data_IF_369854561795
#
_entry.id   IF_369854561795
#
_cell.length_a   1.000
_cell.length_b   1.000
_cell.length_c   1.000
_cell.angle_alpha   90.00
_cell.angle_beta   90.00
_cell.angle_gamma   90.00
#
_symmetry.space_group_name_H-M   'P 1'
#
loop_
_entity.id
_entity.type
_entity.pdbx_description
1 polymer ?
#
# COMPACT_ATOMS: atom_id res chain seq x y z
N UNK A 1 6.76 5.24 26.12
CA UNK A 1 7.86 4.44 25.83
C UNK A 1 8.97 4.78 26.57
N UNK A 2 9.54 3.40 27.01
CA UNK A 2 11.02 3.70 27.63
C UNK A 2 12.03 3.88 27.13
N UNK A 3 12.59 5.24 26.74
CA UNK A 3 13.51 5.76 26.03
C UNK A 3 15.03 4.81 25.46
N UNK A 4 15.33 4.07 26.83
CA UNK A 4 16.40 2.78 26.57
C UNK A 4 15.95 2.09 25.64
N UNK A 5 14.77 1.33 25.23
CA UNK A 5 14.41 0.22 24.31
C UNK A 5 14.67 1.21 22.98
N UNK A 6 14.15 1.53 22.49
CA UNK A 6 13.82 2.68 21.45
C UNK A 6 15.75 3.07 20.97
N UNK A 7 16.27 3.64 21.72
CA UNK A 7 17.63 4.13 21.65
C UNK A 7 18.61 2.35 21.51
N UNK A 8 18.37 1.77 22.02
CA UNK A 8 19.22 0.43 21.72
C UNK A 8 18.65 -0.34 20.91
N UNK A 9 17.10 -0.04 20.00
CA UNK A 9 16.27 -1.10 18.89
C UNK A 9 17.67 0.00 17.61
N UNK A 10 17.38 1.09 17.70
CA UNK A 10 17.79 1.81 16.63
C UNK A 10 19.31 1.33 16.51
N UNK A 11 20.56 1.78 17.74
CA UNK A 11 21.67 1.27 17.63
C UNK A 11 21.77 -0.15 17.02
N UNK A 12 20.97 -1.27 17.64
CA UNK A 12 21.13 -2.32 17.03
C UNK A 12 21.19 -2.58 15.60
N UNK A 13 19.67 -2.46 15.28
CA UNK A 13 18.69 -2.74 14.36
C UNK A 13 18.90 -1.73 13.00
N UNK A 14 19.13 -0.55 13.14
CA UNK A 14 18.90 0.56 12.32
C UNK A 14 20.19 1.95 12.65
N UNK A 15 21.59 1.50 12.93
CA UNK A 15 22.81 2.01 13.14
C UNK A 15 22.60 3.70 12.36
N UNK A 16 22.15 3.57 11.13
CA UNK A 16 22.09 4.69 9.99
C UNK A 16 21.21 5.87 10.20
N UNK A 17 20.08 5.05 11.58
CA UNK A 17 19.03 6.24 11.57
C UNK A 17 19.53 6.98 13.28
N UNK A 18 20.58 6.56 14.19
CA UNK A 18 20.47 6.79 14.94
C UNK A 18 21.64 8.18 14.98
N UNK A 19 22.29 9.14 14.23
CA UNK A 19 22.48 9.85 13.78
C UNK A 19 21.86 10.44 13.22
N UNK A 20 20.65 10.60 12.93
CA UNK A 20 19.55 11.14 12.33
C UNK A 20 18.94 12.40 13.31
N UNK A 21 18.68 13.72 13.36
CA UNK A 21 17.63 14.55 14.18
C UNK A 21 16.63 14.13 14.34
N UNK A 22 16.07 14.93 14.71
CA UNK A 22 14.55 15.00 14.75
C UNK A 22 13.84 15.90 13.81
N UNK A 23 14.53 16.37 12.76
CA UNK A 23 13.99 16.99 11.65
C UNK A 23 13.50 15.85 10.61
N UNK A 24 15.26 15.32 10.14
CA UNK A 24 14.87 14.17 9.86
C UNK A 24 13.79 13.11 9.72
N UNK A 25 13.13 12.84 11.06
CA UNK A 25 12.37 12.34 11.36
C UNK A 25 10.74 12.83 11.23
N UNK A 26 10.93 13.92 11.31
CA UNK A 26 9.70 15.21 11.25
C UNK A 26 9.24 14.74 9.50
N UNK A 27 10.57 15.47 8.66
CA UNK A 27 10.61 15.73 7.31
C UNK A 27 10.03 14.42 6.64
N UNK A 28 10.14 12.91 7.25
CA UNK A 28 10.01 11.85 6.87
C UNK A 28 8.48 11.50 7.02
N UNK A 29 8.10 11.71 7.98
CA UNK A 29 6.89 11.54 8.77
C UNK A 29 6.01 12.66 7.57
N UNK A 30 5.90 13.68 7.72
CA UNK A 30 5.36 14.76 6.69
C UNK A 30 5.68 14.08 5.48
N UNK A 31 6.23 13.53 4.77
CA UNK A 31 6.56 12.95 3.29
C UNK A 31 5.36 11.93 3.23
N UNK A 32 5.29 10.86 4.35
CA UNK A 32 4.88 9.69 4.25
C UNK A 32 3.28 10.37 4.56
N UNK A 33 2.87 11.10 4.87
CA UNK A 33 1.52 11.65 5.41
C UNK A 33 1.21 12.20 3.46
N UNK A 34 1.64 12.83 3.32
CA UNK A 34 1.42 14.06 2.15
C UNK A 34 1.49 12.50 0.64
N UNK A 35 2.28 11.69 0.88
CA UNK A 35 2.63 10.62 0.06
C UNK A 35 0.83 9.72 -0.26
N UNK A 36 0.25 9.84 0.90
CA UNK A 36 -1.70 9.26 0.80
C UNK A 36 -1.69 7.80 0.57
N UNK A 37 -0.27 7.07 0.59
CA UNK A 37 -0.45 6.14 1.11
C UNK A 37 -1.98 5.50 1.99
N UNK A 38 -2.58 4.72 0.94
CA UNK A 38 -4.13 4.17 1.00
C UNK A 38 -4.30 3.97 2.55
N UNK A 39 -4.18 4.79 3.39
CA UNK A 39 -4.63 4.66 5.09
C UNK A 39 -5.75 3.89 5.22
N UNK A 40 -6.46 3.50 4.45
CA UNK A 40 -7.94 2.76 4.74
C UNK A 40 -8.29 1.88 3.91
N UNK A 41 -6.69 1.51 3.49
CA UNK A 41 -7.00 -0.27 2.62
C UNK A 41 -8.03 -0.04 1.42
N UNK A 42 -8.61 1.42 0.57
CA UNK A 42 -9.73 1.01 0.11
C UNK A 42 -9.42 0.97 -1.51
N UNK A 43 -7.81 0.85 -1.57
CA UNK A 43 -7.18 0.81 -2.63
C UNK A 43 -6.96 -0.57 -3.18
N UNK A 44 -6.44 -1.09 -1.75
CA UNK A 44 -6.42 -2.88 -1.54
C UNK A 44 -7.65 -3.29 -1.63
N UNK A 45 -8.77 -2.70 -1.47
CA UNK A 45 -10.14 -3.35 -1.10
C UNK A 45 -10.69 -3.23 -2.67
N UNK A 46 -10.55 -2.40 -3.38
CA UNK A 46 -10.58 -2.19 -4.58
C UNK A 46 -9.94 -3.06 -5.64
N UNK A 47 -9.35 -3.55 -5.84
CA UNK A 47 -8.04 -4.12 -6.13
C UNK A 47 -8.87 -6.02 -6.17
N UNK A 48 -8.21 -6.05 -5.02
CA UNK A 48 -9.30 -6.97 -4.41
C UNK A 48 -10.65 -7.43 -4.94
N UNK A 49 -11.34 -6.39 -5.10
CA UNK A 49 -12.95 -6.62 -5.71
C UNK A 49 -12.58 -7.16 -7.06
N UNK A 50 -12.03 -6.23 -7.89
CA UNK A 50 -11.55 -6.46 -9.06
C UNK A 50 -10.87 -7.41 -9.44
N UNK A 51 -9.68 -8.02 -8.81
CA UNK A 51 -9.39 -8.82 -9.11
C UNK A 51 -10.76 -10.17 -8.87
N UNK A 52 -11.15 -10.51 -7.66
CA UNK A 52 -12.59 -11.48 -7.44
C UNK A 52 -13.16 -11.40 -8.51
N UNK A 53 -14.11 -10.32 -9.29
CA UNK A 53 -14.69 -10.21 -10.25
C UNK A 53 -14.04 -10.62 -12.02
N UNK A 54 -12.75 -10.37 -11.92
CA UNK A 54 -12.32 -10.88 -13.04
C UNK A 54 -12.05 -12.27 -13.41
N UNK A 55 -11.88 -12.75 -11.82
CA UNK A 55 -11.55 -14.76 -11.51
C UNK A 55 -12.94 -14.96 -11.59
N UNK A 56 -13.65 -14.20 -10.88
CA UNK A 56 -15.24 -15.19 -10.87
C UNK A 56 -15.89 -14.74 -12.53
N UNK A 57 -15.35 -13.93 -13.57
CA UNK A 57 -15.71 -13.54 -15.01
C UNK A 57 -14.75 -15.00 -15.86
N UNK A 58 -13.62 -15.42 -15.26
CA UNK A 58 -12.73 -16.29 -15.95
C UNK A 58 -13.72 -17.88 -15.31
N UNK A 59 -14.01 -17.97 -14.52
CA UNK A 59 -14.50 -19.47 -13.96
C UNK A 59 -15.83 -19.61 -14.47
N UNK A 60 -16.85 -18.44 -14.53
CA UNK A 60 -17.99 -18.41 -15.41
C UNK A 60 -17.97 -18.52 -16.52
N UNK A 61 -17.31 -18.04 -17.15
CA UNK A 61 -16.56 -18.26 -18.79
C UNK A 61 -16.53 -19.58 -19.56
N UNK A 62 -16.52 -21.01 -18.42
CA UNK A 62 -16.86 -21.95 -18.87
C UNK A 62 -17.83 -22.53 -19.82
N UNK A 63 -18.73 -21.42 -20.20
CA UNK A 63 -19.64 -21.72 -21.06
C UNK A 63 -19.74 -20.33 -22.04
N UNK A 64 -19.57 -20.17 -23.11
CA UNK A 64 -19.83 -19.35 -23.95
C UNK A 64 -20.35 -17.84 -23.94
N UNK A 65 -20.08 -16.83 -24.30
CA UNK A 65 -20.33 -15.88 -25.17
C UNK A 65 -19.42 -14.61 -25.17
N UNK A 66 -19.48 -14.48 -26.76
CA UNK A 66 -18.62 -13.39 -27.37
C UNK A 66 -19.37 -12.19 -26.90
N UNK A 67 -18.95 -11.31 -26.50
CA UNK A 67 -19.13 -9.50 -26.44
C UNK A 67 -18.26 -8.64 -27.32
N UNK A 68 -18.73 -8.20 -28.69
CA UNK A 68 -18.37 -7.25 -29.55
C UNK A 68 -18.22 -6.12 -28.84
N UNK A 69 -16.67 -5.86 -28.72
CA UNK A 69 -16.66 -4.33 -28.82
C UNK A 69 -16.67 -3.72 -30.03
N UNK A 70 -18.11 -2.96 -30.07
CA UNK A 70 -18.35 -2.13 -31.39
C UNK A 70 -19.41 -1.49 -30.27
N UNK A 71 -18.90 -0.25 -29.82
CA UNK A 71 -19.94 1.09 -29.70
C UNK A 71 -18.96 2.06 -29.66
N UNK A 72 -18.60 2.49 -30.58
CA UNK A 72 -17.76 4.37 -30.72
C UNK A 72 -18.95 5.24 -30.34
N UNK A 73 -18.64 5.87 -29.90
CA UNK A 73 -18.72 7.59 -29.72
C UNK A 73 -18.07 8.60 -28.62
#
# INVERSE_FOLDING_TARGET
MRSNRLERHLKQQHPTLVLKTKEFFSSKAESLKRMRLDKSGSYHTGVSQHLKASFRRLLCNGTEAETEQEKEK
#
